data_IF_891727561623
#
_entry.id   IF_891727561623
#
_cell.length_a   1.000
_cell.length_b   1.000
_cell.length_c   1.000
_cell.angle_alpha   90.00
_cell.angle_beta   90.00
_cell.angle_gamma   90.00
#
_symmetry.space_group_name_H-M   'P 1'
#
loop_
_entity.id
_entity.type
_entity.pdbx_description
1 polymer ?
#
# COMPACT_ATOMS: atom_id res chain seq x y z
N UNK A 1 -8.16 14.80 4.05
CA UNK A 1 -8.24 14.21 3.28
C UNK A 1 -9.54 13.96 3.09
N UNK A 2 -10.03 14.00 1.89
CA UNK A 2 -11.60 14.17 1.37
C UNK A 2 -11.73 12.80 0.02
N UNK A 3 -12.26 12.00 0.41
CA UNK A 3 -12.12 11.24 -0.68
C UNK A 3 -13.82 10.77 -1.32
N UNK A 4 -14.16 10.65 -2.42
CA UNK A 4 -15.13 10.74 -3.37
C UNK A 4 -15.20 9.31 -4.28
N UNK A 5 -16.03 8.79 -4.05
CA UNK A 5 -16.34 7.12 -4.96
C UNK A 5 -17.52 7.49 -5.96
N UNK A 6 -16.74 7.34 -7.23
CA UNK A 6 -18.59 7.31 -8.42
C UNK A 6 -18.33 5.82 -8.99
N UNK A 7 -19.62 5.49 -8.84
CA UNK A 7 -20.38 4.21 -10.04
C UNK A 7 -21.05 4.67 -10.72
N UNK A 8 -20.78 3.92 -12.01
CA UNK A 8 -22.04 3.78 -12.83
C UNK A 8 -22.02 2.22 -13.45
N UNK A 9 -23.00 1.71 -13.17
CA UNK A 9 -23.74 0.61 -13.65
C UNK A 9 -24.10 0.49 -15.50
N UNK A 10 -23.39 0.29 -16.33
CA UNK A 10 -23.93 0.28 -17.52
C UNK A 10 -24.89 -0.50 -18.12
N UNK A 11 -24.31 -2.33 -17.37
CA UNK A 11 -25.25 -2.92 -17.65
C UNK A 11 -24.89 -4.12 -16.80
N UNK A 12 -25.45 -5.31 -16.08
CA UNK A 12 -25.41 -5.95 -15.11
C UNK A 12 -23.81 -6.53 -14.89
N UNK A 13 -23.31 -6.39 -15.90
CA UNK A 13 -22.18 -7.03 -16.49
C UNK A 13 -20.83 -5.75 -16.58
N UNK A 14 -21.11 -4.60 -17.22
CA UNK A 14 -20.19 -3.39 -17.17
C UNK A 14 -20.22 -2.32 -16.08
N UNK A 15 -19.06 -2.03 -15.26
CA UNK A 15 -19.68 -1.48 -15.22
C UNK A 15 -18.08 -0.25 -14.51
N UNK A 16 -18.21 1.13 -14.09
CA UNK A 16 -17.46 2.22 -13.98
C UNK A 16 -17.45 2.18 -12.11
N UNK A 17 -15.89 2.40 -12.15
CA UNK A 17 -15.65 2.78 -10.67
C UNK A 17 -14.70 4.38 -10.61
N UNK A 18 -14.25 4.75 -9.68
CA UNK A 18 -13.48 6.24 -9.75
C UNK A 18 -13.37 6.13 -7.89
N UNK A 19 -12.61 6.35 -7.68
CA UNK A 19 -12.40 7.46 -6.30
C UNK A 19 -10.78 8.16 -7.11
N UNK A 20 -11.86 9.56 -6.10
CA UNK A 20 -11.33 11.16 -6.37
C UNK A 20 -10.64 11.03 -5.05
N UNK A 21 -9.64 11.62 -4.74
CA UNK A 21 -9.18 12.10 -3.12
C UNK A 21 -8.23 13.68 -3.50
N UNK A 22 -8.86 14.44 -2.04
CA UNK A 22 -8.24 16.18 -2.21
C UNK A 22 -7.65 15.82 -1.08
N UNK A 23 -6.12 15.66 -0.92
CA UNK A 23 -5.86 15.77 0.28
C UNK A 23 -5.12 17.24 0.79
N UNK A 24 -5.15 17.63 2.28
CA UNK A 24 -4.93 18.59 2.78
C UNK A 24 -5.43 19.88 2.70
N UNK A 25 -6.65 19.60 1.58
CA UNK A 25 -7.69 20.83 1.58
C UNK A 25 -6.95 22.35 0.50
N UNK A 26 -5.68 22.08 0.09
CA UNK A 26 -5.06 22.79 -0.81
C UNK A 26 -4.15 22.38 -1.71
N UNK A 27 -4.92 22.76 -3.01
CA UNK A 27 -3.35 22.50 -3.84
C UNK A 27 -2.84 23.66 -4.87
N UNK A 28 -2.09 23.36 -5.21
CA UNK A 28 -1.24 24.69 -6.04
C UNK A 28 -0.67 24.38 -7.68
N UNK A 29 -0.84 25.59 -8.38
CA UNK A 29 0.16 25.20 -9.54
C UNK A 29 1.54 24.68 -9.45
N UNK A 30 1.73 24.07 -10.23
CA UNK A 30 3.19 23.94 -10.59
C UNK A 30 3.94 24.68 -10.10
N UNK A 31 3.58 25.95 -10.66
CA UNK A 31 4.67 27.46 -10.86
C UNK A 31 4.48 28.03 -9.79
N UNK A 32 3.26 27.64 -8.47
CA UNK A 32 3.14 28.50 -7.68
C UNK A 32 3.94 28.01 -6.53
N UNK A 33 4.71 28.00 -5.72
CA UNK A 33 5.29 27.35 -4.86
C UNK A 33 5.35 28.19 -3.26
N UNK A 34 4.00 28.26 -3.20
CA UNK A 34 3.80 29.28 -1.88
C UNK A 34 4.10 28.16 -0.77
N UNK A 35 4.68 26.99 -0.26
CA UNK A 35 5.06 26.34 0.52
C UNK A 35 6.29 27.20 1.20
N UNK A 36 6.90 27.22 2.60
CA UNK A 36 8.15 27.53 3.21
C UNK A 36 9.28 27.23 2.56
N UNK A 37 9.20 26.36 2.13
CA UNK A 37 10.24 25.57 1.59
C UNK A 37 10.04 24.98 0.13
N UNK A 38 8.95 25.79 -0.31
CA UNK A 38 8.78 25.65 -1.80
C UNK A 38 8.08 24.38 -2.81
N UNK A 39 7.58 23.93 -1.51
CA UNK A 39 6.47 22.39 -1.81
C UNK A 39 5.37 22.41 -1.96
N UNK A 40 4.39 22.01 -2.77
CA UNK A 40 2.38 22.14 -2.70
C UNK A 40 2.12 21.35 -1.36
N UNK A 41 1.21 21.79 -0.42
CA UNK A 41 0.81 21.53 1.06
C UNK A 41 -0.10 20.60 0.70
N UNK A 42 -0.94 20.41 -0.78
CA UNK A 42 -1.94 19.39 -0.78
C UNK A 42 -1.95 18.41 -2.37
N UNK A 43 -2.30 17.54 -2.32
CA UNK A 43 -2.98 17.30 -3.77
C UNK A 43 -4.25 16.69 -3.89
N UNK A 44 -4.58 16.89 -5.21
CA UNK A 44 -5.60 16.14 -5.65
C UNK A 44 -5.03 14.93 -6.41
N UNK A 45 -5.71 13.46 -6.33
CA UNK A 45 -5.69 12.67 -7.04
C UNK A 45 -6.68 11.63 -7.54
N UNK A 46 -6.27 11.16 -8.82
CA UNK A 46 -7.48 10.08 -8.91
C UNK A 46 -6.76 8.73 -8.95
N UNK A 47 -7.28 8.06 -7.42
CA UNK A 47 -6.42 6.45 -7.35
C UNK A 47 -6.76 5.77 -7.98
N UNK A 48 -8.31 5.14 -8.25
CA UNK A 48 -8.99 4.55 -9.44
C UNK A 48 -9.95 5.29 -10.18
N UNK A 49 -10.09 4.32 -11.72
CA UNK A 49 -10.74 5.27 -12.51
C UNK A 49 -10.56 3.68 -13.35
N UNK A 50 -11.82 2.42 -13.50
CA UNK A 50 -11.53 1.98 -14.71
C UNK A 50 -13.16 1.49 -14.95
N UNK A 51 -13.26 0.81 -16.03
CA UNK A 51 -14.31 -0.33 -16.26
C UNK A 51 -13.83 -1.73 -15.85
N UNK A 52 -14.74 -2.30 -15.41
CA UNK A 52 -15.24 -3.56 -15.03
C UNK A 52 -15.99 -4.45 -15.74
N UNK A 53 -15.59 -5.82 -16.62
CA UNK A 53 -16.33 -6.14 -17.03
C UNK A 53 -16.89 -7.82 -16.95
N UNK A 54 -17.68 -8.23 -16.53
CA UNK A 54 -18.01 -9.69 -16.27
C UNK A 54 -18.07 -10.27 -17.18
N UNK A 55 -17.08 -11.31 -17.39
CA UNK A 55 -17.35 -12.40 -18.64
C UNK A 55 -17.74 -13.36 -18.77
N UNK A 56 -17.75 -13.97 -17.52
CA UNK A 56 -18.45 -15.19 -17.00
C UNK A 56 -18.47 -15.34 -15.69
N UNK A 57 -19.72 -15.89 -15.00
CA UNK A 57 -19.89 -15.95 -13.31
C UNK A 57 -18.55 -15.89 -12.39
N UNK A 58 -17.08 -16.06 -12.49
CA UNK A 58 -15.66 -15.89 -12.39
C UNK A 58 -15.32 -15.32 -13.30
N UNK A 59 -15.17 -14.90 -14.14
CA UNK A 59 -14.07 -13.96 -14.58
C UNK A 59 -14.43 -12.80 -15.09
N UNK A 60 -13.96 -11.85 -14.15
CA UNK A 60 -13.90 -10.55 -14.96
C UNK A 60 -12.66 -9.91 -15.02
N UNK A 61 -12.41 -9.06 -15.56
CA UNK A 61 -11.35 -8.08 -16.34
C UNK A 61 -11.74 -6.75 -15.93
N UNK A 62 -10.43 -5.48 -15.50
CA UNK A 62 -10.98 -4.54 -15.50
C UNK A 62 -9.84 -3.88 -16.18
N UNK A 63 -9.88 -2.73 -17.29
CA UNK A 63 -9.20 -1.60 -17.78
C UNK A 63 -9.20 0.12 -17.16
N UNK A 64 -8.15 0.36 -17.20
CA UNK A 64 -7.85 1.83 -16.43
C UNK A 64 -7.08 2.24 -15.31
N UNK A 65 -7.32 2.95 -14.38
CA UNK A 65 -6.49 3.31 -13.22
C UNK A 65 -6.96 2.62 -12.19
N UNK A 66 -6.11 1.75 -11.83
CA UNK A 66 -6.65 0.54 -10.63
C UNK A 66 -5.51 0.61 -9.72
N UNK A 67 -6.25 0.24 -8.14
CA UNK A 67 -5.13 -0.46 -7.26
C UNK A 67 -4.61 -1.72 -7.40
N UNK A 68 -3.23 -1.74 -7.48
CA UNK A 68 -2.47 -2.87 -7.59
C UNK A 68 -2.57 -3.63 -6.63
N UNK A 69 -2.52 -5.26 -6.99
CA UNK A 69 -3.28 -5.85 -5.64
C UNK A 69 -1.95 -6.76 -4.74
N UNK A 70 -1.13 -5.86 -4.18
CA UNK A 70 -0.54 -6.27 -3.11
C UNK A 70 -0.50 -5.69 -1.70
N UNK A 71 -0.20 -6.74 -1.00
CA UNK A 71 -0.38 -6.28 0.67
C UNK A 71 -1.72 -7.09 1.15
N UNK A 72 -2.50 -6.02 2.26
CA UNK A 72 -3.80 -5.99 3.11
C UNK A 72 -4.24 -4.85 2.93
N UNK A 73 -3.45 -3.90 2.98
CA UNK A 73 -4.10 -2.42 3.00
C UNK A 73 -4.27 -1.96 1.40
N UNK A 74 -3.63 -2.00 0.70
CA UNK A 74 -3.30 -1.28 -1.02
C UNK A 74 -4.49 -1.06 -1.28
N UNK A 75 -5.83 -2.27 -1.49
CA UNK A 75 -7.15 -1.90 -1.97
C UNK A 75 -8.28 -1.62 -0.78
N UNK A 76 -7.56 -1.78 0.58
CA UNK A 76 -8.57 -1.11 1.80
C UNK A 76 -7.76 -0.27 2.77
N UNK A 77 -7.47 0.63 2.25
CA UNK A 77 -6.83 1.47 2.85
C UNK A 77 -7.41 2.70 3.43
N UNK A 78 -8.75 2.74 3.80
CA UNK A 78 -9.46 3.72 4.43
C UNK A 78 -9.57 3.98 6.01
N UNK A 79 -9.72 4.58 6.48
CA UNK A 79 -9.48 4.78 7.57
C UNK A 79 -10.29 3.44 9.04
N UNK A 80 -11.77 3.17 8.65
CA UNK A 80 -12.01 2.44 9.38
C UNK A 80 -11.54 1.33 8.90
N UNK A 81 -10.99 0.49 8.27
CA UNK A 81 -10.92 -0.54 7.71
C UNK A 81 -9.15 -1.35 8.52
N UNK A 82 -8.84 -0.56 8.81
CA UNK A 82 -7.41 -1.01 10.01
C UNK A 82 -7.38 -0.14 11.59
N UNK A 83 -6.79 -0.89 12.21
CA UNK A 83 -6.62 -0.23 13.93
C UNK A 83 -6.04 1.14 14.05
N UNK A 84 -4.53 1.01 13.38
CA UNK A 84 -3.83 2.11 14.00
C UNK A 84 -4.35 3.31 13.38
N UNK A 85 -3.88 4.45 13.96
CA UNK A 85 -4.27 5.80 13.17
C UNK A 85 -3.37 5.94 11.90
N UNK A 86 -1.81 5.64 12.01
CA UNK A 86 -1.68 5.39 10.47
C UNK A 86 -1.29 4.14 9.98
N UNK A 87 -1.19 4.05 8.71
CA UNK A 87 -1.04 2.25 8.19
C UNK A 87 0.56 1.91 8.84
N UNK A 88 0.17 0.84 8.64
CA UNK A 88 1.71 -0.09 8.90
C UNK A 88 3.01 -0.12 8.22
N UNK A 89 4.30 0.28 8.95
CA UNK A 89 5.64 0.85 8.12
C UNK A 89 5.61 -0.35 7.12
N UNK A 90 5.63 -1.62 7.13
CA UNK A 90 5.94 -2.62 5.94
C UNK A 90 4.72 -2.11 4.33
N UNK A 91 4.05 -1.80 4.64
CA UNK A 91 2.77 -1.00 3.97
C UNK A 91 3.08 0.07 3.16
N UNK A 92 4.06 0.72 4.06
CA UNK A 92 4.37 2.27 3.53
C UNK A 92 5.59 2.56 3.19
N UNK A 93 6.65 1.64 3.20
CA UNK A 93 7.60 2.01 2.76
C UNK A 93 8.47 0.25 1.74
N UNK A 94 7.94 -0.73 2.52
CA UNK A 94 8.47 -2.43 1.82
C UNK A 94 7.08 -2.32 0.25
N UNK A 95 6.46 -2.38 0.60
CA UNK A 95 4.92 -1.98 -0.21
C UNK A 95 4.75 -0.77 -0.35
N UNK A 96 4.61 0.25 -1.46
CA UNK A 96 4.69 1.12 -1.83
C UNK A 96 3.13 1.89 -1.62
N UNK A 97 2.31 1.71 -0.62
CA UNK A 97 0.70 2.01 -0.64
C UNK A 97 0.79 3.32 -0.13
N UNK A 98 -0.31 4.61 -0.97
CA UNK A 98 -1.53 3.49 -1.91
C UNK A 98 -0.53 3.29 -3.49
N UNK A 99 -0.70 2.47 -3.86
CA UNK A 99 -0.29 2.25 -4.89
C UNK A 99 -1.00 1.93 -5.59
N UNK A 100 -1.56 2.95 -6.81
CA UNK A 100 -2.06 2.45 -8.20
C UNK A 100 -1.19 3.05 -9.45
N UNK A 101 -1.83 2.93 -10.93
CA UNK A 101 -1.14 2.48 -12.01
C UNK A 101 -2.61 2.42 -13.05
N UNK A 102 -2.26 3.15 -14.32
CA UNK A 102 -3.01 2.73 -15.14
C UNK A 102 -2.65 1.59 -15.86
N UNK A 103 -3.86 0.37 -16.27
CA UNK A 103 -3.14 -0.78 -16.93
C UNK A 103 -4.44 -1.49 -17.09
N UNK A 104 -4.28 -3.05 -17.26
CA UNK A 104 -5.40 -3.91 -17.46
C UNK A 104 -5.36 -4.78 -16.63
N UNK A 105 -6.10 -5.57 -15.85
CA UNK A 105 -6.00 -6.82 -15.21
C UNK A 105 -6.97 -7.92 -15.29
N UNK A 106 -7.42 -9.30 -14.91
CA UNK A 106 -8.13 -10.03 -14.70
C UNK A 106 -7.88 -10.83 -13.49
N UNK A 107 -9.36 -11.26 -13.04
CA UNK A 107 -9.47 -11.96 -12.03
C UNK A 107 -10.63 -12.96 -11.61
N UNK A 108 -10.00 -14.26 -11.57
CA UNK A 108 -10.67 -15.46 -11.73
C UNK A 108 -11.32 -15.87 -10.30
N UNK A 109 -12.11 -16.45 -10.04
CA UNK A 109 -12.75 -16.70 -9.09
C UNK A 109 -13.18 -18.30 -9.04
N UNK A 110 -12.34 -18.72 -8.24
CA UNK A 110 -12.66 -20.36 -7.85
C UNK A 110 -13.75 -20.89 -6.87
N UNK A 111 -14.53 -21.55 -7.56
CA UNK A 111 -15.87 -22.29 -6.04
C UNK A 111 -15.33 -22.60 -4.82
N UNK A 112 -13.84 -23.00 -4.63
CA UNK A 112 -13.23 -23.61 -3.44
C UNK A 112 -12.70 -22.59 -3.10
N UNK A 113 -13.02 -21.10 -2.84
CA UNK A 113 -12.09 -20.01 -2.18
C UNK A 113 -11.39 -19.25 -2.98
N UNK A 114 -10.43 -19.74 -3.49
CA UNK A 114 -8.93 -19.41 -4.30
C UNK A 114 -9.58 -18.02 -5.32
N UNK A 115 -8.80 -17.67 -5.51
CA UNK A 115 -9.13 -15.78 -6.23
C UNK A 115 -7.51 -15.61 -6.90
N UNK A 116 -7.90 -15.56 -8.26
CA UNK A 116 -6.33 -15.48 -8.95
C UNK A 116 -6.55 -14.04 -9.75
N UNK A 117 -5.43 -12.85 -9.22
CA UNK A 117 -5.65 -11.91 -9.96
C UNK A 117 -4.32 -12.02 -10.83
N UNK A 118 -4.34 -11.19 -11.69
CA UNK A 118 -3.18 -10.66 -12.73
C UNK A 118 -3.40 -9.33 -13.32
N UNK A 119 -2.33 -8.43 -13.02
CA UNK A 119 -2.50 -7.22 -14.08
C UNK A 119 -1.32 -6.91 -14.63
N UNK A 120 -1.04 -6.08 -15.37
CA UNK A 120 -0.59 -5.59 -16.13
C UNK A 120 -0.14 -3.94 -15.93
N UNK A 121 0.66 -3.22 -15.73
CA UNK A 121 0.57 -1.77 -15.50
C UNK A 121 1.72 -1.46 -15.74
N UNK A 122 1.62 0.15 -15.72
CA UNK A 122 2.58 1.15 -15.67
C UNK A 122 4.45 1.28 -15.02
N UNK A 123 4.22 0.11 -13.28
CA UNK A 123 5.00 -0.05 -12.66
C UNK A 123 5.65 1.53 -11.96
N UNK A 124 6.88 1.16 -11.19
CA UNK A 124 7.68 1.93 -10.86
C UNK A 124 8.51 2.89 -11.36
N UNK A 125 9.06 4.53 -11.09
CA UNK A 125 10.27 4.37 -11.89
C UNK A 125 10.94 4.85 -10.49
N UNK A 126 12.09 4.48 -9.99
CA UNK A 126 13.17 4.84 -8.51
C UNK A 126 14.17 5.44 -9.03
N UNK A 127 14.20 6.61 -8.21
CA UNK A 127 15.70 6.96 -8.30
C UNK A 127 16.60 6.76 -6.84
N UNK A 128 17.98 5.90 -7.97
CA UNK A 128 18.59 5.59 -7.11
C UNK A 128 19.46 6.40 -6.24
N UNK A 129 19.47 7.56 -6.27
CA UNK A 129 20.23 8.06 -5.21
C UNK A 129 19.15 8.15 -3.60
N UNK A 130 18.01 7.90 -4.07
CA UNK A 130 16.94 7.75 -2.96
C UNK A 130 16.62 6.40 -2.18
N UNK A 131 17.34 5.47 -3.26
CA UNK A 131 16.58 4.27 -2.40
C UNK A 131 15.08 4.35 -2.09
N UNK A 132 14.32 4.76 -2.79
CA UNK A 132 13.24 4.36 -2.24
C UNK A 132 11.40 4.66 -3.30
N UNK A 133 11.51 2.62 -2.91
CA UNK A 133 10.30 2.30 -3.63
C UNK A 133 9.19 3.34 -3.66
N UNK A 134 8.46 3.81 -2.40
CA UNK A 134 6.90 4.46 -2.53
C UNK A 134 7.63 5.97 -3.77
N UNK A 135 8.42 6.40 -3.80
CA UNK A 135 8.97 7.84 -4.10
C UNK A 135 8.81 7.61 -5.70
N UNK A 136 8.61 5.68 -6.32
CA UNK A 136 8.76 5.88 -7.48
C UNK A 136 7.61 5.46 -8.31
N UNK A 137 6.42 5.49 -7.03
CA UNK A 137 4.73 5.24 -7.68
C UNK A 137 4.76 6.75 -8.99
N UNK A 138 4.20 6.06 -10.37
CA UNK A 138 4.16 7.65 -11.52
C UNK A 138 2.89 8.13 -11.32
N UNK A 139 1.30 7.45 -10.36
CA UNK A 139 0.54 8.00 -10.33
C UNK A 139 -0.42 8.07 -11.46
N UNK A 140 0.18 7.66 -12.45
CA UNK A 140 -0.14 7.17 -13.87
C UNK A 140 -0.14 8.76 -14.85
N UNK A 141 -0.22 9.72 -14.24
CA UNK A 141 -0.33 11.04 -14.94
C UNK A 141 1.52 11.73 -15.51
N UNK A 142 2.24 10.74 -14.80
CA UNK A 142 4.02 10.70 -15.29
C UNK A 142 4.25 9.63 -15.59
N UNK A 143 3.59 8.42 -16.06
CA UNK A 143 4.06 7.18 -16.31
C UNK A 143 4.94 7.38 -17.22
N UNK A 144 5.94 7.23 -17.51
CA UNK A 144 6.14 6.03 -18.58
C UNK A 144 6.27 4.75 -18.63
N UNK A 145 5.63 4.55 -19.83
CA UNK A 145 5.27 3.16 -19.94
C UNK A 145 5.88 2.30 -20.69
N UNK A 146 7.55 2.97 -20.87
CA UNK A 146 8.24 1.64 -21.70
C UNK A 146 8.54 0.97 -21.26
N UNK A 147 8.88 0.73 -20.30
CA UNK A 147 8.68 -0.51 -19.08
C UNK A 147 7.47 -1.23 -17.82
N UNK A 148 6.70 -2.74 -18.63
CA UNK A 148 5.66 -2.71 -17.79
C UNK A 148 6.08 -3.47 -16.76
N UNK A 149 4.72 -3.01 -15.86
CA UNK A 149 5.39 -4.00 -14.67
C UNK A 149 3.76 -5.24 -14.41
N UNK A 150 4.71 -6.44 -14.22
CA UNK A 150 3.32 -7.31 -14.11
C UNK A 150 3.06 -7.90 -12.48
N UNK A 151 1.94 -7.82 -12.06
CA UNK A 151 1.37 -8.50 -10.68
C UNK A 151 0.67 -9.68 -10.78
N UNK A 152 0.85 -10.61 -9.87
CA UNK A 152 -0.18 -11.69 -9.86
C UNK A 152 -0.17 -11.58 -8.55
N UNK A 153 -1.43 -12.40 -7.56
CA UNK A 153 -1.92 -12.30 -6.31
C UNK A 153 -3.09 -13.69 -6.72
N UNK A 154 -2.24 -14.44 -5.59
CA UNK A 154 -3.34 -16.01 -5.44
C UNK A 154 -3.94 -15.36 -4.03
N UNK A 155 -5.13 -15.52 -3.77
CA UNK A 155 -5.98 -15.11 -2.64
C UNK A 155 -6.88 -16.80 -2.07
N UNK A 156 -6.53 -16.58 -0.94
CA UNK A 156 -7.10 -18.23 -0.41
C UNK A 156 -8.67 -17.61 0.46
N UNK A 157 -9.89 -17.88 0.83
CA UNK A 157 -10.80 -17.59 1.53
C UNK A 157 -11.71 -18.47 2.03
N UNK A 158 -11.31 -20.14 1.28
CA UNK A 158 -12.46 -20.99 1.67
C UNK A 158 -12.17 -21.57 3.12
N UNK A 159 -11.44 -21.13 4.20
CA UNK A 159 -11.52 -21.67 5.72
C UNK A 159 -12.09 -20.52 6.67
N UNK A 160 -13.72 -20.39 6.87
CA UNK A 160 -14.25 -19.52 7.88
C UNK A 160 -13.12 -18.42 8.48
N UNK A 161 -13.51 -16.88 8.22
CA UNK A 161 -12.04 -16.09 9.05
C UNK A 161 -10.95 -16.06 8.46
N UNK A 162 -10.47 -17.07 7.35
CA UNK A 162 -9.11 -16.68 6.83
C UNK A 162 -9.23 -15.90 5.40
N UNK A 163 -8.52 -14.54 5.48
CA UNK A 163 -7.68 -14.26 3.85
C UNK A 163 -6.59 -14.85 3.87
N UNK A 164 -6.12 -15.36 3.52
CA UNK A 164 -4.24 -15.41 3.10
C UNK A 164 -3.97 -15.25 1.58
N UNK A 165 -2.95 -14.74 1.64
CA UNK A 165 -2.63 -14.16 0.13
C UNK A 165 -0.75 -14.36 -0.24
N UNK A 166 -0.50 -14.80 -1.41
CA UNK A 166 0.48 -14.37 -2.08
C UNK A 166 0.61 -13.65 -2.99
N UNK A 167 1.75 -13.05 -3.14
CA UNK A 167 1.46 -11.87 -4.37
C UNK A 167 3.05 -12.02 -4.91
N UNK A 168 3.40 -11.28 -6.16
CA UNK A 168 4.37 -11.18 -6.82
C UNK A 168 4.03 -10.15 -7.88
N UNK A 169 5.20 -8.84 -8.12
CA UNK A 169 5.35 -8.14 -9.00
C UNK A 169 6.84 -7.84 -9.87
N UNK A 170 6.66 -8.07 -11.33
CA UNK A 170 7.77 -8.01 -11.83
C UNK A 170 7.96 -6.64 -12.63
N UNK A 171 9.13 -5.74 -12.74
CA UNK A 171 9.46 -4.72 -13.65
C UNK A 171 10.88 -5.06 -14.30
N UNK A 172 10.78 -5.05 -15.59
CA UNK A 172 12.65 -5.25 -16.16
C UNK A 172 12.94 -4.20 -16.22
N UNK A 173 12.81 -3.33 -15.82
CA UNK A 173 13.53 -1.36 -15.53
C UNK A 173 12.77 -0.93 -14.73
N UNK A 174 13.35 -0.70 -13.20
CA UNK A 174 12.49 0.32 -12.57
C UNK A 174 13.19 1.63 -12.25
N UNK A 175 13.84 2.29 -13.32
CA UNK A 175 14.96 3.04 -13.53
C UNK A 175 13.89 4.47 -13.89
N UNK A 176 14.47 5.56 -12.82
CA UNK A 176 13.78 6.71 -12.76
C UNK A 176 14.58 7.73 -14.51
N UNK A 177 15.42 7.52 -14.10
CA UNK A 177 16.29 8.53 -15.16
C UNK A 177 17.31 7.98 -15.96
N UNK A 178 17.29 8.28 -17.48
CA UNK A 178 18.58 7.34 -18.08
C UNK A 178 20.13 8.06 -17.54
N UNK A 179 20.82 6.94 -17.16
CA UNK A 179 22.18 7.39 -16.01
C UNK A 179 21.80 6.27 -14.73
N UNK A 180 20.53 6.12 -14.26
CA UNK A 180 20.37 5.45 -13.17
C UNK A 180 21.01 3.96 -13.22
N UNK A 181 21.64 3.14 -12.75
CA UNK A 181 22.09 1.99 -12.49
C UNK A 181 20.94 0.85 -12.18
N UNK A 182 19.75 1.31 -11.93
CA UNK A 182 18.92 0.12 -11.33
C UNK A 182 18.47 -0.68 -12.77
N UNK A 183 17.74 -1.82 -12.76
CA UNK A 183 17.52 -2.25 -13.65
C UNK A 183 16.08 -3.32 -13.57
N UNK A 184 16.15 -4.53 -13.02
CA UNK A 184 14.84 -5.21 -12.65
C UNK A 184 14.52 -4.99 -11.65
N UNK A 185 13.19 -5.22 -11.55
CA UNK A 185 12.81 -4.85 -9.61
C UNK A 185 11.77 -6.08 -9.52
N UNK A 186 11.72 -6.70 -8.29
CA UNK A 186 11.22 -8.10 -8.22
C UNK A 186 10.42 -7.72 -6.60
N UNK A 187 9.26 -7.97 -6.36
CA UNK A 187 8.81 -7.87 -5.32
C UNK A 187 8.13 -9.33 -5.01
N UNK A 188 7.88 -9.48 -3.82
CA UNK A 188 7.38 -10.61 -3.20
C UNK A 188 6.80 -10.74 -2.31
N UNK A 189 5.55 -11.50 -1.84
CA UNK A 189 5.08 -10.98 -0.31
C UNK A 189 4.59 -12.25 0.25
N UNK A 190 3.63 -12.35 1.10
CA UNK A 190 2.76 -12.94 1.58
C UNK A 190 1.85 -12.77 2.88
N UNK A 191 0.76 -12.29 2.86
CA UNK A 191 -0.33 -11.95 3.66
C UNK A 191 -1.23 -12.67 4.04
N UNK A 192 -1.66 -12.65 5.58
CA UNK A 192 -3.08 -13.19 6.21
C UNK A 192 -3.60 -12.28 7.41
N UNK A 193 -4.96 -12.17 7.16
CA UNK A 193 -6.11 -11.90 8.31
C UNK A 193 -7.24 -13.07 8.63
N UNK A 194 -6.87 -13.28 10.01
CA UNK A 194 -7.73 -14.30 10.19
C UNK A 194 -8.42 -13.85 11.48
N UNK A 195 -9.88 -13.88 11.13
CA UNK A 195 -11.07 -13.77 12.54
C UNK A 195 -11.29 -14.81 12.81
N UNK A 196 -11.63 -15.16 14.45
CA UNK A 196 -11.95 -16.00 15.40
C UNK A 196 -12.41 -15.51 16.45
N UNK A 197 -13.31 -16.54 16.92
CA UNK A 197 -14.04 -16.10 18.15
C UNK A 197 -14.83 -14.88 18.15
N UNK A 198 -15.08 -14.24 19.88
CA UNK A 198 -15.73 -13.23 19.95
C UNK A 198 -15.03 -12.10 19.10
N UNK A 199 -14.38 -11.51 18.04
CA UNK A 199 -14.06 -10.05 17.34
C UNK A 199 -12.58 -10.23 18.05
N UNK A 200 -11.63 -11.39 17.89
CA UNK A 200 -10.61 -11.86 18.10
C UNK A 200 -10.11 -11.74 16.22
N UNK A 201 -9.06 -10.86 15.88
CA UNK A 201 -8.45 -10.72 14.79
C UNK A 201 -6.66 -10.85 14.95
N UNK A 202 -6.15 -11.65 13.65
CA UNK A 202 -5.01 -11.14 13.55
C UNK A 202 -4.89 -11.02 12.48
N UNK A 203 -3.55 -10.25 12.25
CA UNK A 203 -3.11 -10.05 10.86
C UNK A 203 -1.47 -10.21 10.42
N UNK A 204 -1.22 -10.55 9.53
CA UNK A 204 0.47 -10.94 9.28
C UNK A 204 0.67 -10.48 8.16
N UNK A 205 2.20 -9.85 7.75
CA UNK A 205 2.50 -10.03 6.47
C UNK A 205 3.71 -9.55 6.69
N UNK A 206 4.46 -10.01 5.26
CA UNK A 206 6.01 -10.17 5.19
C UNK A 206 5.81 -9.86 3.87
N UNK A 207 6.90 -9.10 3.51
CA UNK A 207 7.03 -8.41 1.80
C UNK A 207 8.51 -8.63 2.20
N UNK A 208 9.44 -8.46 0.74
CA UNK A 208 10.80 -8.69 0.14
C UNK A 208 10.83 -8.42 -1.25
N UNK A 209 11.58 -7.17 -1.44
CA UNK A 209 11.65 -6.84 -2.85
C UNK A 209 13.32 -6.49 -2.96
N UNK A 210 13.55 -6.60 -4.21
CA UNK A 210 15.04 -6.94 -4.81
C UNK A 210 15.05 -6.12 -6.43
N UNK A 211 16.22 -5.51 -6.51
CA UNK A 211 16.67 -4.19 -7.00
C UNK A 211 17.78 -5.24 -7.92
N UNK A 212 17.66 -5.42 -9.49
CA UNK A 212 19.16 -5.88 -10.19
C UNK A 212 19.60 -4.52 -10.77
N UNK A 213 20.92 -4.26 -10.80
CA UNK A 213 22.14 -3.46 -11.69
C UNK A 213 22.89 -4.16 -13.08
N UNK A 214 23.07 -2.85 -13.06
CA UNK A 214 24.16 -2.56 -14.34
C UNK A 214 25.26 -2.97 -13.84
N UNK A 215 25.81 -2.40 -12.71
CA UNK A 215 26.89 -2.11 -12.31
C UNK A 215 26.59 -2.19 -10.49
N UNK A 216 27.27 -3.05 -10.01
CA UNK A 216 27.02 -3.34 -8.21
C UNK A 216 27.72 -2.45 -7.71
N UNK A 217 28.57 -1.52 -8.08
CA UNK A 217 29.86 -1.04 -7.62
C UNK A 217 29.08 0.10 -7.04
N UNK A 218 27.98 0.76 -7.16
CA UNK A 218 27.77 2.04 -6.77
C UNK A 218 27.35 1.76 -5.37
N UNK A 219 27.48 3.18 -4.65
CA UNK A 219 27.26 3.03 -3.31
C UNK A 219 25.41 2.72 -3.24
N UNK A 220 24.34 2.60 -3.77
CA UNK A 220 23.14 1.93 -3.61
C UNK A 220 23.41 0.44 -3.12
N UNK A 221 23.83 -0.27 -4.01
CA UNK A 221 24.04 -1.86 -4.37
C UNK A 221 25.13 -2.09 -2.65
N UNK A 222 26.46 -1.31 -2.73
CA UNK A 222 27.10 -1.13 -1.62
C UNK A 222 26.38 -1.10 -0.24
N UNK A 223 25.58 0.02 0.31
CA UNK A 223 24.82 0.42 1.47
C UNK A 223 23.28 -0.76 1.27
N UNK A 224 23.29 -1.78 0.66
CA UNK A 224 22.30 -2.66 0.66
C UNK A 224 21.07 -2.10 0.31
N UNK A 225 20.73 -1.27 -0.10
CA UNK A 225 19.78 -0.45 -0.64
C UNK A 225 18.50 -1.73 -1.69
N UNK A 226 19.51 -2.42 -2.46
CA UNK A 226 18.79 -2.99 -3.25
C UNK A 226 18.03 -4.52 -2.95
N UNK A 227 17.87 -5.14 -1.52
CA UNK A 227 17.35 -5.91 -0.63
C UNK A 227 16.55 -4.87 0.05
N UNK A 228 15.19 -4.25 0.21
CA UNK A 228 14.19 -4.08 0.78
C UNK A 228 13.42 -5.55 1.34
N UNK A 229 12.95 -5.10 2.74
CA UNK A 229 11.97 -6.53 3.70
C UNK A 229 11.71 -5.46 4.34
N UNK A 230 9.91 -6.37 4.97
CA UNK A 230 9.40 -5.89 5.28
C UNK A 230 8.52 -7.08 6.80
N UNK A 231 8.31 -7.28 8.00
CA UNK A 231 7.44 -7.84 8.13
C UNK A 231 6.27 -7.45 9.00
N UNK A 232 5.28 -7.78 9.13
CA UNK A 232 4.03 -6.60 10.34
C UNK A 232 3.03 -8.20 10.79
N UNK A 233 3.09 -7.99 12.18
CA UNK A 233 1.59 -8.72 12.96
C UNK A 233 1.66 -7.89 13.92
N UNK A 234 -0.16 -8.14 13.83
CA UNK A 234 -1.13 -7.35 14.45
C UNK A 234 -1.92 -8.31 15.10
N UNK A 235 -2.23 -7.67 16.22
CA UNK A 235 -3.69 -8.70 16.98
C UNK A 235 -4.33 -7.62 17.91
N UNK A 236 -5.69 -8.11 17.01
CA UNK A 236 -6.93 -6.89 17.71
C UNK A 236 -7.97 -7.81 18.12
N UNK A 237 -8.63 -7.47 19.02
CA UNK A 237 -9.86 -7.62 19.58
C UNK A 237 -11.34 -6.50 19.71
N UNK A 238 -12.39 -6.76 19.02
CA UNK A 238 -13.36 -6.03 19.28
C UNK A 238 -14.11 -6.42 19.96
N UNK A 239 -15.27 -5.27 20.77
CA UNK A 239 -15.98 -5.41 21.74
C UNK A 239 -16.95 -4.27 21.43
N UNK A 240 -17.87 -4.97 20.71
CA UNK A 240 -18.86 -4.04 19.87
C UNK A 240 -18.42 -3.17 19.16
N UNK A 241 -18.53 -1.20 19.97
CA UNK A 241 -17.96 -0.25 19.00
C UNK A 241 -16.43 -0.46 19.41
N UNK A 242 -15.94 -0.68 20.25
CA UNK A 242 -14.40 -0.75 20.50
C UNK A 242 -13.71 -2.14 20.08
N UNK A 243 -12.41 -1.02 20.09
CA UNK A 243 -11.23 -2.39 19.11
C UNK A 243 -10.23 -1.57 19.97
N UNK A 244 -9.03 -2.62 20.57
CA UNK A 244 -8.18 -3.20 21.31
C UNK A 244 -7.03 -3.50 20.26
N UNK A 245 -5.83 -3.05 19.98
CA UNK A 245 -4.87 -3.47 19.22
C UNK A 245 -3.15 -3.55 19.92
N UNK A 246 -2.43 -4.38 19.53
CA UNK A 246 -1.21 -4.24 19.22
C UNK A 246 -0.83 -4.37 18.33
N UNK A 247 0.48 -4.22 17.62
CA UNK A 247 1.27 -4.63 16.26
C UNK A 247 2.45 -4.21 16.71
N UNK A 248 3.42 -4.98 15.80
CA UNK A 248 4.85 -4.89 15.63
C UNK A 248 5.28 -5.18 14.01
N UNK A 249 5.80 -3.95 13.50
CA UNK A 249 6.69 -3.72 12.02
C UNK A 249 7.98 -4.09 12.37
N UNK A 250 8.64 -4.75 11.51
CA UNK A 250 9.80 -4.23 11.15
C UNK A 250 10.12 -4.17 9.84
N UNK A 251 11.20 -3.10 9.41
CA UNK A 251 11.72 -2.54 7.95
C UNK A 251 12.79 -2.65 8.15
N UNK A 252 13.49 -2.83 6.85
CA UNK A 252 14.83 -2.73 6.68
C UNK A 252 15.50 -2.98 5.34
N UNK A 253 16.40 -2.44 4.80
CA UNK A 253 17.26 -1.86 3.29
C UNK A 253 16.42 -1.01 2.36
N UNK A 254 16.18 -0.24 3.00
CA UNK A 254 15.77 1.63 2.35
C UNK A 254 16.36 2.21 3.01
N UNK A 255 17.30 2.83 2.68
CA UNK A 255 18.55 3.74 3.26
C UNK A 255 18.61 3.56 5.15
N UNK A 256 20.16 3.50 5.71
CA UNK A 256 20.27 3.23 6.90
C UNK A 256 18.95 3.82 8.06
N UNK A 257 18.39 5.40 7.65
CA UNK A 257 17.86 5.74 8.28
C UNK A 257 15.95 4.89 8.22
N UNK A 258 15.91 3.79 7.78
CA UNK A 258 15.17 3.37 7.66
C UNK A 258 14.82 2.00 7.94
N UNK A 259 15.94 1.22 8.70
CA UNK A 259 16.43 -0.09 9.09
C UNK A 259 15.64 0.28 10.98
N UNK A 260 14.38 -0.24 11.04
CA UNK A 260 14.13 -0.13 12.25
C UNK A 260 12.58 -0.77 12.57
N UNK A 261 12.45 -0.92 13.68
CA UNK A 261 11.29 -1.80 14.53
C UNK A 261 10.41 -0.72 15.14
N UNK A 262 8.91 -0.65 14.41
CA UNK A 262 8.14 -0.17 15.63
C UNK A 262 6.91 -0.83 16.42
N UNK A 263 6.85 -0.46 17.37
CA UNK A 263 5.60 -1.04 18.60
C UNK A 263 4.36 -0.10 18.26
N UNK A 264 3.36 -0.81 17.85
CA UNK A 264 2.15 -0.13 18.00
C UNK A 264 1.20 -0.49 19.47
N UNK A 265 0.62 -0.08 20.27
CA UNK A 265 -0.71 -0.35 20.50
C UNK A 265 -1.71 0.31 21.40
N UNK A 266 -3.53 0.41 20.75
CA UNK A 266 -4.07 1.52 21.07
C UNK A 266 -5.10 1.07 20.84
N UNK A 267 -6.68 2.00 20.59
CA UNK A 267 -8.22 1.64 20.67
C UNK A 267 -8.61 2.55 19.68
N UNK A 268 -9.53 2.14 19.13
CA UNK A 268 -10.24 1.92 17.82
C UNK A 268 -11.86 2.54 18.17
N UNK A 269 -12.87 3.07 17.99
CA UNK A 269 -13.73 3.21 18.46
C UNK A 269 -14.70 3.94 17.16
N UNK A 270 -15.55 2.80 16.92
CA UNK A 270 -16.48 2.92 15.53
C UNK A 270 -17.79 3.28 16.25
N UNK A 271 -18.17 4.17 15.95
CA UNK A 271 -19.64 4.96 16.09
C UNK A 271 -20.66 4.44 16.17
N UNK A 272 -21.60 4.35 16.77
CA UNK A 272 -22.41 3.29 17.43
C UNK A 272 -23.50 3.60 16.12
N UNK A 273 -23.76 2.78 15.41
CA UNK A 273 -24.91 2.23 14.24
C UNK A 273 -24.41 2.53 12.97
N UNK A 274 -23.27 3.00 12.95
CA UNK A 274 -22.32 3.53 11.92
C UNK A 274 -20.79 3.20 12.02
N UNK A 275 -20.30 1.96 11.69
CA UNK A 275 -18.82 1.67 11.33
C UNK A 275 -18.10 2.13 10.41
N UNK A 276 -18.87 3.23 10.06
CA UNK A 276 -17.92 3.97 8.78
C UNK A 276 -17.29 4.98 9.20
N UNK A 277 -17.43 5.62 10.79
CA UNK A 277 -16.97 6.32 11.01
C UNK A 277 -16.09 6.30 12.64
N UNK A 278 -15.05 6.29 12.73
CA UNK A 278 -13.77 5.72 13.63
C UNK A 278 -13.14 6.60 14.35
N UNK A 279 -13.03 7.04 15.76
CA UNK A 279 -12.19 7.51 16.16
C UNK A 279 -10.74 6.39 16.81
N UNK A 280 -9.76 7.07 16.13
CA UNK A 280 -8.56 7.06 16.90
C UNK A 280 -7.24 7.12 17.91
N UNK A 281 -6.48 6.13 18.93
CA UNK A 281 -5.66 6.71 19.37
C UNK A 281 -4.72 5.81 19.57
N UNK A 282 -3.35 5.89 19.73
CA UNK A 282 -2.40 4.53 20.04
C UNK A 282 -1.31 5.51 20.42
N UNK A 283 -0.15 4.41 21.27
CA UNK A 283 1.05 5.06 21.06
C UNK A 283 1.89 4.13 19.87
N UNK A 284 2.72 5.43 19.55
CA UNK A 284 3.64 4.63 18.56
C UNK A 284 5.14 5.11 19.21
N UNK A 285 6.09 4.04 18.72
CA UNK A 285 7.44 3.49 19.53
C UNK A 285 8.12 2.87 18.53
N UNK A 286 9.40 4.16 17.81
CA UNK A 286 9.69 3.44 16.88
C UNK A 286 11.79 3.56 17.52
N UNK A 287 11.85 2.69 17.25
CA UNK A 287 13.57 2.29 17.80
C UNK A 287 14.17 1.68 16.31
N UNK A 288 15.42 2.63 15.62
CA UNK A 288 16.18 2.53 14.89
C UNK A 288 17.36 1.68 15.37
N UNK A 289 17.63 0.59 14.04
CA UNK A 289 18.46 -0.62 14.16
C UNK A 289 20.13 0.12 14.45
N UNK A 290 20.16 1.29 14.06
CA UNK A 290 21.47 1.43 14.03
C UNK A 290 22.15 2.98 14.28
N UNK A 291 23.18 2.96 15.36
CA UNK A 291 24.00 3.97 15.61
C UNK A 291 24.26 5.48 14.72
N UNK A 292 24.19 4.98 13.74
CA UNK A 292 24.84 5.13 12.67
C UNK A 292 24.53 7.05 11.67
N UNK A 293 23.11 7.31 12.15
CA UNK A 293 22.74 8.57 12.32
C UNK A 293 22.24 9.53 12.85
N UNK A 294 21.81 10.98 12.76
CA UNK A 294 21.28 12.09 13.41
C UNK A 294 19.98 11.81 13.47
N UNK A 295 19.25 10.30 13.00
CA UNK A 295 18.14 10.23 13.77
C UNK A 295 17.88 9.42 14.44
N UNK A 296 17.18 9.86 15.61
CA UNK A 296 16.75 9.30 16.60
C UNK A 296 15.49 8.56 16.91
N UNK A 297 15.50 7.86 18.02
CA UNK A 297 14.29 6.61 18.05
C UNK A 297 13.42 7.94 18.45
N UNK A 298 12.10 7.22 18.23
CA UNK A 298 10.71 8.07 17.93
C UNK A 298 9.48 7.54 19.35
N UNK A 299 9.04 8.34 19.75
CA UNK A 299 7.84 7.76 20.19
C UNK A 299 7.03 9.11 20.55
N UNK A 300 5.52 8.80 20.57
CA UNK A 300 4.32 9.47 21.04
C UNK A 300 2.87 9.54 20.81
N UNK A 301 1.90 9.81 20.90
CA UNK A 301 0.86 9.56 20.94
C UNK A 301 0.05 10.15 19.66
N UNK A 302 -0.65 9.42 18.70
CA UNK A 302 -1.38 9.44 17.53
C UNK A 302 -2.93 9.48 17.77
N UNK A 303 -3.85 10.46 17.52
CA UNK A 303 -4.79 10.91 17.59
C UNK A 303 -5.61 10.96 16.08
N UNK A 304 -6.56 10.31 15.59
CA UNK A 304 -7.33 10.39 14.96
C UNK A 304 -8.40 10.03 14.52
N UNK A 305 -9.19 11.10 13.62
CA UNK A 305 -10.38 10.27 12.57
C UNK A 305 -11.21 10.01 11.49
N UNK A 306 -11.38 9.04 11.23
CA UNK A 306 -11.47 8.81 9.91
C UNK A 306 -13.06 8.46 9.84
N UNK A 307 -13.70 8.58 8.34
CA UNK A 307 -15.15 8.61 7.99
C UNK A 307 -14.95 7.61 6.89
N UNK A 308 -16.01 6.64 6.09
CA UNK A 308 -16.54 6.72 4.77
C UNK A 308 -18.00 6.79 4.57
N UNK A 309 -18.21 7.57 3.65
CA UNK A 309 -19.77 7.72 2.98
C UNK A 309 -20.19 6.04 2.68
#
# INVERSE_FOLDING_TARGET
>A
RYVLFFGYDFTDKVRFRSEFELEHGLTCDKNDKDGADGTCPGEVELEQMYIEMDHTDNLTSRVGVMLIPVGILNENHEPPTFYGVERNEVEKYTIPTTWWGGGAGIIYKMNNGITIEAMIHEGLAVDSDKGYVRGGRQKSADADAGDWAYTARVTYTGFPGLKASVFYNHQSDATASSGDNLEEWDMMGVSAIYGFGDGFEIRALHAQSEFGAKDETTDFFKDGFDEQQGTFLEVSKRFGNLGFFVNSATVSGEKRSRQYNVMQYGISWWYPGNSNAVLKANWYDKELDNDLDSASDTDGIHLGVGYVF
#
